data_IF_266353562194
#
_entry.id   IF_266353562194
#
_cell.length_a   1.000
_cell.length_b   1.000
_cell.length_c   1.000
_cell.angle_alpha   90.00
_cell.angle_beta   90.00
_cell.angle_gamma   90.00
#
_symmetry.space_group_name_H-M   'P 1'
#
loop_
_entity.id
_entity.type
_entity.pdbx_description
1 polymer ?
#
# COMPACT_ATOMS: atom_id res chain seq x y z
N UNK A 1 -43.30 6.16 49.82
CA UNK A 1 -42.54 6.71 48.48
C UNK A 1 -41.76 6.05 47.66
N UNK A 2 -41.75 5.66 46.99
CA UNK A 2 -40.59 4.52 46.40
C UNK A 2 -40.40 5.00 44.95
N UNK A 3 -38.94 5.60 44.63
CA UNK A 3 -38.39 6.37 43.62
C UNK A 3 -37.45 5.10 43.31
N UNK A 4 -38.44 5.08 42.00
CA UNK A 4 -37.56 3.73 40.65
C UNK A 4 -36.20 5.00 39.66
N UNK A 5 -35.20 4.29 40.04
CA UNK A 5 -33.99 4.49 39.53
C UNK A 5 -33.88 4.16 38.36
N UNK A 6 -34.13 4.97 36.91
CA UNK A 6 -34.05 3.96 35.97
C UNK A 6 -32.67 4.37 35.26
N UNK A 7 -31.92 3.43 34.96
CA UNK A 7 -30.73 3.60 34.83
C UNK A 7 -30.64 3.15 33.20
N UNK A 8 -30.10 4.27 32.66
CA UNK A 8 -30.43 4.38 31.04
C UNK A 8 -28.80 3.60 30.43
N UNK A 9 -29.07 2.47 29.92
CA UNK A 9 -28.03 1.69 29.13
C UNK A 9 -27.68 2.47 28.25
N UNK A 10 -26.70 3.38 28.00
CA UNK A 10 -26.11 3.79 26.70
C UNK A 10 -25.31 2.53 26.12
N UNK A 11 -25.49 2.15 25.24
CA UNK A 11 -24.97 0.94 24.00
C UNK A 11 -24.38 1.76 23.37
N UNK A 12 -23.30 1.90 23.73
CA UNK A 12 -22.06 2.51 22.59
C UNK A 12 -22.04 1.87 21.51
N UNK A 13 -22.14 2.15 20.44
CA UNK A 13 -22.23 1.29 19.26
C UNK A 13 -20.91 1.96 18.65
N UNK A 14 -19.68 0.89 18.68
CA UNK A 14 -18.69 0.99 18.29
C UNK A 14 -18.51 0.20 16.87
N UNK A 15 -18.56 1.66 15.67
CA UNK A 15 -18.54 1.05 14.28
C UNK A 15 -17.24 0.28 14.43
N UNK A 16 -17.74 -1.04 13.59
CA UNK A 16 -16.35 -2.08 13.49
C UNK A 16 -16.11 -1.67 12.32
N UNK A 17 -15.02 -1.26 12.07
CA UNK A 17 -14.34 -0.89 10.24
C UNK A 17 -13.76 -2.28 10.09
N UNK A 18 -14.58 -3.10 9.11
CA UNK A 18 -14.17 -4.01 8.56
C UNK A 18 -12.97 -3.65 7.61
N UNK A 19 -11.78 -4.14 7.85
CA UNK A 19 -10.63 -3.98 6.98
C UNK A 19 -11.09 -5.28 5.78
N UNK A 20 -11.41 -4.38 4.71
CA UNK A 20 -11.52 -5.14 3.56
C UNK A 20 -10.37 -6.52 3.65
N UNK A 21 -11.02 -7.62 3.16
CA UNK A 21 -9.92 -8.93 3.24
C UNK A 21 -9.55 -8.67 1.74
N UNK A 22 -8.35 -8.92 1.61
CA UNK A 22 -7.63 -9.01 0.11
C UNK A 22 -8.36 -9.79 -0.83
N UNK A 23 -8.87 -9.89 -2.28
CA UNK A 23 -8.93 -11.57 -2.36
C UNK A 23 -7.62 -11.47 -3.52
N UNK A 24 -6.72 -12.43 -3.15
CA UNK A 24 -5.87 -12.93 -3.58
C UNK A 24 -5.53 -13.36 -4.76
N UNK A 25 -6.72 -13.92 -5.19
CA UNK A 25 -6.72 -14.57 -6.65
C UNK A 25 -6.88 -13.56 -7.73
N UNK A 26 -8.07 -12.38 -7.56
CA UNK A 26 -8.08 -11.35 -8.23
C UNK A 26 -7.26 -10.36 -7.78
N UNK A 27 -6.11 -10.24 -6.66
CA UNK A 27 -4.96 -9.62 -7.00
C UNK A 27 -3.72 -10.19 -7.67
N UNK A 28 -3.55 -11.06 -7.41
CA UNK A 28 -2.74 -12.13 -8.31
C UNK A 28 -2.78 -11.75 -9.74
N UNK A 29 -4.15 -12.33 -10.20
CA UNK A 29 -4.26 -11.75 -11.79
C UNK A 29 -3.77 -10.36 -12.15
N UNK A 30 -4.21 -9.61 -11.08
CA UNK A 30 -3.81 -8.23 -11.25
C UNK A 30 -2.71 -7.80 -11.55
N UNK A 31 -1.86 -8.52 -10.77
CA UNK A 31 -0.13 -8.35 -11.09
C UNK A 31 0.31 -8.92 -12.01
N UNK A 32 -0.61 -9.99 -12.62
CA UNK A 32 0.11 -10.56 -13.50
C UNK A 32 0.45 -10.14 -15.33
N UNK A 33 -1.23 -9.62 -15.00
CA UNK A 33 -1.62 -8.55 -16.18
C UNK A 33 -0.57 -7.11 -16.29
N UNK A 34 -0.59 -6.41 -15.42
CA UNK A 34 -0.25 -5.30 -15.34
C UNK A 34 0.84 -4.50 -14.43
N UNK A 35 1.63 -5.56 -13.98
CA UNK A 35 2.74 -5.47 -13.32
C UNK A 35 4.67 -6.36 -13.38
N UNK A 36 3.88 -7.73 -13.42
CA UNK A 36 4.64 -8.79 -13.74
C UNK A 36 5.36 -8.51 -14.93
N UNK A 37 5.13 -7.96 -16.44
CA UNK A 37 5.71 -7.55 -17.34
C UNK A 37 6.90 -6.33 -17.27
N UNK A 38 7.09 -6.01 -15.91
CA UNK A 38 8.51 -5.55 -15.26
C UNK A 38 8.98 -5.68 -14.53
N UNK A 39 8.31 -6.39 -13.41
CA UNK A 39 8.61 -6.58 -12.04
C UNK A 39 8.91 -8.48 -11.77
N UNK A 40 8.81 -8.66 -12.86
CA UNK A 40 8.53 -10.49 -13.24
C UNK A 40 8.03 -10.92 -11.84
N UNK A 41 7.91 -12.31 -12.36
CA UNK A 41 6.95 -13.29 -11.30
C UNK A 41 7.34 -13.27 -10.31
N UNK A 42 8.40 -13.58 -9.42
CA UNK A 42 8.89 -13.36 -8.24
C UNK A 42 9.10 -12.14 -7.20
N UNK A 43 9.22 -10.84 -8.26
CA UNK A 43 9.52 -9.50 -7.85
C UNK A 43 10.77 -9.32 -7.66
N UNK A 44 11.74 -9.70 -8.53
CA UNK A 44 12.84 -9.17 -8.90
C UNK A 44 13.57 -8.12 -8.93
N UNK A 45 12.37 -8.20 -10.18
CA UNK A 45 12.49 -6.75 -11.57
C UNK A 45 13.55 -7.16 -12.41
N UNK A 46 13.93 -6.50 -13.64
CA UNK A 46 14.43 -6.72 -14.77
C UNK A 46 14.90 -5.26 -15.21
N UNK A 47 16.61 -5.44 -15.38
CA UNK A 47 17.60 -4.35 -16.08
C UNK A 47 17.06 -3.09 -14.94
N UNK A 48 16.35 -1.98 -15.03
CA UNK A 48 16.26 -0.61 -14.33
C UNK A 48 15.19 -0.76 -13.86
N UNK A 49 14.15 -1.63 -14.00
CA UNK A 49 13.09 -1.61 -12.88
C UNK A 49 13.47 -2.51 -11.62
N UNK A 50 12.93 -1.87 -10.17
CA UNK A 50 13.95 -1.91 -9.19
C UNK A 50 13.31 -2.80 -8.84
N UNK A 51 13.53 -3.98 -8.28
CA UNK A 51 13.09 -5.08 -7.06
C UNK A 51 12.03 -4.75 -5.97
N UNK A 52 11.03 -5.60 -6.24
CA UNK A 52 9.93 -5.56 -4.94
C UNK A 52 10.33 -6.39 -4.10
N UNK A 53 10.73 -7.38 -3.58
CA UNK A 53 11.57 -8.56 -3.11
C UNK A 53 11.94 -8.56 -2.22
N UNK A 54 11.47 -8.39 -0.66
CA UNK A 54 12.49 -7.67 0.43
C UNK A 54 13.35 -6.08 0.29
N UNK A 55 12.42 -5.57 -1.10
CA UNK A 55 12.41 -4.05 -0.75
C UNK A 55 11.17 -2.96 -0.71
N UNK A 56 10.09 -3.71 -1.32
CA UNK A 56 8.85 -2.79 -1.07
C UNK A 56 8.32 -2.09 -0.05
N UNK A 57 9.21 -2.99 1.23
CA UNK A 57 8.11 -2.59 2.69
C UNK A 57 9.46 -1.52 3.00
N UNK A 58 10.24 -1.49 2.75
CA UNK A 58 11.10 -0.71 3.14
C UNK A 58 10.03 1.18 2.89
N UNK A 59 9.54 1.31 2.15
CA UNK A 59 9.23 2.65 1.65
C UNK A 59 8.17 2.90 2.50
N UNK A 60 7.44 1.97 3.00
CA UNK A 60 6.20 1.86 4.13
C UNK A 60 6.99 2.96 5.65
N UNK A 61 7.74 2.52 5.74
CA UNK A 61 8.32 3.92 7.04
C UNK A 61 8.48 4.72 6.63
N UNK A 62 8.31 5.55 5.54
CA UNK A 62 8.74 6.98 5.39
C UNK A 62 7.14 6.86 4.94
N UNK A 63 6.13 8.38 5.42
CA UNK A 63 5.18 9.07 4.69
C UNK A 63 5.27 9.08 3.05
N UNK A 64 6.44 9.86 2.55
CA UNK A 64 6.66 10.09 1.46
C UNK A 64 7.14 8.66 0.94
N UNK A 65 7.73 7.48 1.34
CA UNK A 65 8.10 6.45 0.78
C UNK A 65 6.26 5.70 0.59
N UNK A 66 5.44 6.03 1.03
CA UNK A 66 4.12 5.14 0.90
C UNK A 66 3.78 6.11 -0.17
N UNK A 67 3.53 7.29 -0.28
CA UNK A 67 3.36 8.23 -1.20
C UNK A 67 3.69 7.17 -2.67
N UNK A 68 5.31 7.30 -2.87
CA UNK A 68 5.87 7.03 -4.03
C UNK A 68 5.23 5.72 -4.65
N UNK A 69 4.90 4.63 -3.81
CA UNK A 69 4.44 3.43 -4.33
C UNK A 69 2.99 3.66 -4.85
N UNK A 70 2.70 4.66 -4.77
CA UNK A 70 1.15 4.89 -5.26
C UNK A 70 1.54 5.73 -6.89
N UNK A 71 2.19 6.60 -6.57
CA UNK A 71 2.62 7.73 -7.49
C UNK A 71 3.79 7.22 -8.46
N UNK A 72 4.23 6.59 -8.74
CA UNK A 72 5.00 5.83 -9.73
C UNK A 72 4.06 5.58 -10.97
N UNK A 73 4.19 6.14 -12.12
CA UNK A 73 3.56 5.65 -13.51
C UNK A 73 3.33 4.69 -14.01
N UNK A 74 3.58 3.05 -13.25
CA UNK A 74 3.66 1.93 -13.61
C UNK A 74 2.32 1.56 -12.89
N UNK A 75 1.50 2.42 -11.33
CA UNK A 75 1.02 2.57 -10.67
C UNK A 75 -0.41 3.55 -10.85
N UNK A 76 0.56 4.53 -11.00
CA UNK A 76 -0.72 5.87 -10.77
C UNK A 76 -1.25 6.08 -12.46
N UNK A 77 -0.81 5.54 -13.64
CA UNK A 77 -1.43 5.78 -14.75
C UNK A 77 -1.67 4.00 -15.31
N UNK A 78 -2.11 2.99 -14.17
CA UNK A 78 -2.79 1.68 -14.37
C UNK A 78 -4.31 2.15 -14.96
N UNK A 79 -4.40 0.93 -15.48
CA UNK A 79 -5.89 1.44 -15.89
C UNK A 79 -6.89 0.16 -14.80
N UNK A 80 -6.65 -0.04 -13.68
CA UNK A 80 -7.51 -0.69 -12.83
C UNK A 80 -7.88 0.61 -11.90
N UNK A 81 -8.98 -0.12 -11.42
CA UNK A 81 -9.97 0.85 -10.40
C UNK A 81 -9.02 1.30 -9.28
N UNK A 82 -9.44 2.51 -8.57
CA UNK A 82 -8.68 2.87 -7.52
C UNK A 82 -8.75 1.56 -6.63
N UNK A 83 -9.70 0.95 -6.70
CA UNK A 83 -10.17 -0.77 -5.59
C UNK A 83 -9.19 -1.57 -5.67
N UNK A 84 -9.29 -1.81 -7.20
CA UNK A 84 -8.44 -2.83 -7.72
C UNK A 84 -6.79 -2.60 -7.46
N UNK A 85 -6.37 -1.17 -7.82
CA UNK A 85 -5.33 -1.06 -7.58
C UNK A 85 -4.54 -0.93 -6.16
N UNK A 86 -5.61 -0.32 -4.88
CA UNK A 86 -5.31 -0.67 -3.66
C UNK A 86 -4.85 -1.89 -3.37
N UNK A 87 -5.98 -3.06 -3.81
CA UNK A 87 -5.85 -4.06 -3.44
C UNK A 87 -4.35 -5.02 -4.08
N UNK A 88 -4.50 -4.69 -5.60
CA UNK A 88 -2.96 -5.33 -5.77
C UNK A 88 -1.29 -4.73 -4.96
N UNK A 89 -1.79 -3.27 -4.85
CA UNK A 89 -0.76 -2.65 -3.96
C UNK A 89 -0.21 -3.66 -2.43
N UNK A 90 -1.48 -3.78 -1.77
CA UNK A 90 -1.45 -4.08 -0.35
C UNK A 90 -1.02 -6.04 -0.86
N UNK A 91 -1.23 -6.62 -1.82
CA UNK A 91 -1.10 -7.82 -1.79
C UNK A 91 0.66 -7.96 -2.29
N UNK A 92 1.09 -7.22 -3.20
CA UNK A 92 2.76 -6.53 -3.96
C UNK A 92 3.30 -6.46 -2.41
N UNK A 93 2.88 -6.04 -1.27
CA UNK A 93 3.54 -5.60 -0.06
C UNK A 93 3.79 -6.69 0.68
N UNK A 94 2.75 -7.66 0.65
CA UNK A 94 2.26 -8.66 1.54
C UNK A 94 3.19 -10.47 1.07
N UNK A 95 3.35 -10.03 -0.15
CA UNK A 95 4.16 -10.80 -0.89
C UNK A 95 5.03 -10.68 -1.65
N UNK A 96 6.02 -9.56 -1.38
CA UNK A 96 7.21 -9.55 -1.60
C UNK A 96 8.03 -8.78 -0.86
N UNK A 97 7.41 -7.75 -0.01
CA UNK A 97 7.86 -6.93 0.93
C UNK A 97 8.50 -8.06 2.21
N UNK A 98 8.65 -9.48 2.54
CA UNK A 98 9.05 -9.61 3.34
C UNK A 98 9.23 -9.51 4.21
N UNK A 99 10.65 -9.18 5.42
CA UNK A 99 11.22 -8.87 6.63
C UNK A 99 11.07 -6.98 6.69
N UNK A 100 10.95 -6.81 4.82
CA UNK A 100 10.99 -5.40 5.04
C UNK A 100 9.86 -4.74 5.21
N UNK A 101 8.50 -5.27 5.81
CA UNK A 101 7.44 -5.02 5.62
C UNK A 101 7.29 -4.86 7.07
N UNK A 102 6.85 -2.68 7.60
CA UNK A 102 6.73 -2.90 8.67
C UNK A 102 5.57 -3.36 10.07
N UNK A 103 5.73 -4.11 11.08
CA UNK A 103 4.57 -4.54 11.78
C UNK A 103 3.48 -4.22 11.97
N UNK A 104 3.16 -2.74 11.10
CA UNK A 104 2.28 -2.19 11.49
C UNK A 104 1.72 -1.71 10.16
N UNK A 105 2.32 -1.93 9.64
CA UNK A 105 1.65 -1.40 8.04
C UNK A 105 -0.08 -1.80 7.36
N UNK A 106 -0.16 -0.63 7.39
CA UNK A 106 -1.47 -0.08 7.36
C UNK A 106 -2.17 -0.37 5.69
N UNK A 107 -2.96 -1.06 5.32
CA UNK A 107 -3.38 -1.43 3.90
C UNK A 107 -3.90 -0.21 3.12
N UNK A 108 -3.41 0.27 1.75
CA UNK A 108 -3.97 0.99 1.27
C UNK A 108 -5.87 0.93 0.87
N UNK A 109 -6.15 2.19 1.08
CA UNK A 109 -7.59 2.05 0.53
C UNK A 109 -7.88 2.66 -1.05
N UNK A 110 -9.04 1.98 -1.17
CA UNK A 110 -9.54 3.60 -2.91
C UNK A 110 -9.06 4.60 -3.04
N UNK A 111 -9.43 4.95 -1.59
CA UNK A 111 -9.93 6.79 -1.38
C UNK A 111 -8.53 7.51 -1.58
N UNK A 112 -7.20 6.73 -0.63
CA UNK A 112 -5.42 6.91 -0.45
C UNK A 112 -5.71 6.58 -2.06
N UNK A 113 -5.15 5.45 -2.96
CA UNK A 113 -4.84 5.58 -4.11
C UNK A 113 -5.53 6.49 -4.94
N UNK A 114 -7.22 6.85 -4.84
CA UNK A 114 -7.75 8.06 -5.74
C UNK A 114 -6.81 9.39 -5.99
N UNK A 115 -6.59 9.75 -4.73
CA UNK A 115 -5.89 10.72 -3.85
C UNK A 115 -4.56 10.82 -4.77
N UNK A 116 -3.66 9.92 -4.34
CA UNK A 116 -2.35 9.66 -5.04
C UNK A 116 -2.15 10.00 -6.02
N UNK A 117 -2.90 8.92 -6.82
CA UNK A 117 -2.70 8.73 -8.67
C UNK A 117 -3.01 9.54 -8.76
N UNK A 118 -3.47 10.89 -8.96
CA UNK A 118 -4.53 11.95 -9.62
C UNK A 118 -2.72 12.62 -9.68
N UNK A 119 -2.07 12.84 -8.96
CA UNK A 119 -0.60 13.17 -8.83
C UNK A 119 0.70 12.60 -9.67
N UNK A 120 1.15 12.18 -10.61
CA UNK A 120 2.02 10.83 -10.91
C UNK A 120 3.24 11.93 -10.96
N UNK A 121 4.65 10.88 -10.34
CA UNK A 121 5.56 10.97 -9.90
C UNK A 121 6.20 11.48 -11.50
N UNK A 122 6.81 12.68 -11.98
CA UNK A 122 7.63 12.72 -13.31
C UNK A 122 9.14 12.54 -13.17
N UNK A 123 9.99 12.97 -12.07
CA UNK A 123 11.50 13.04 -11.47
C UNK A 123 11.65 11.38 -10.90
N UNK A 124 11.03 10.13 -11.24
CA UNK A 124 11.09 9.02 -10.58
C UNK A 124 12.24 8.88 -10.18
N UNK A 125 13.00 8.49 -10.49
CA UNK A 125 15.00 8.23 -10.48
C UNK A 125 15.50 9.22 -9.06
N UNK A 126 15.11 11.07 -9.62
CA UNK A 126 15.53 11.51 -8.65
C UNK A 126 15.23 11.23 -7.59
N UNK A 127 13.39 11.61 -7.78
CA UNK A 127 12.68 11.27 -6.71
C UNK A 127 13.42 9.69 -5.32
N UNK A 128 13.26 8.68 -6.25
CA UNK A 128 13.55 7.18 -5.39
C UNK A 128 14.53 7.35 -4.93
N UNK A 129 16.30 8.08 -5.54
CA UNK A 129 17.23 8.33 -4.90
C UNK A 129 17.40 8.82 -3.21
N UNK A 130 16.08 9.99 -3.44
CA UNK A 130 16.03 10.96 -2.18
C UNK A 130 15.59 9.89 -1.39
N UNK A 131 14.31 9.09 -1.31
CA UNK A 131 14.05 8.35 -0.56
C UNK A 131 14.64 7.36 0.25
N UNK A 132 15.56 7.11 -0.91
CA UNK A 132 16.68 5.72 -0.15
C UNK A 132 17.89 6.05 0.44
N UNK A 133 18.37 7.07 0.20
CA UNK A 133 19.18 8.23 1.05
C UNK A 133 18.87 8.35 2.44
N UNK A 134 17.00 9.03 2.69
CA UNK A 134 16.52 8.82 3.75
C UNK A 134 16.13 7.43 4.86
N UNK A 135 16.02 6.63 4.18
CA UNK A 135 16.02 5.01 4.57
C UNK A 135 17.11 5.00 5.13
N UNK A 136 18.05 4.78 4.25
CA UNK A 136 19.92 4.96 4.68
C UNK A 136 20.29 5.81 5.90
N UNK A 137 19.32 6.98 6.50
CA UNK A 137 19.71 7.43 7.52
C UNK A 137 19.27 7.45 8.61
N UNK A 138 17.94 6.59 8.48
CA UNK A 138 17.25 6.19 9.65
C UNK A 138 17.47 4.50 9.72
N UNK A 139 18.43 4.22 9.40
CA UNK A 139 18.46 2.17 10.12
C UNK A 139 19.94 2.57 10.80
N UNK A 140 20.80 3.90 10.85
CA UNK A 140 21.90 3.94 11.73
C UNK A 140 21.87 4.47 12.71
#
# INVERSE_FOLDING_TARGET
MRTAVVIAALLWICPQVFAASINEARAHSNYMLYCQGCHTPDGTGYKSIPRLKGEVGRFLTLPEGRDFLVRVPGAATSILSDSDLAEVLNWIILTFGENSTPANFRHYTAEEVSKLRSKPLVEIVQYRKQLLEQLAKSEE
#
